data_IF_162122001495
#
_entry.id   IF_162122001495
#
_cell.length_a   1.000
_cell.length_b   1.000
_cell.length_c   1.000
_cell.angle_alpha   90.00
_cell.angle_beta   90.00
_cell.angle_gamma   90.00
#
_symmetry.space_group_name_H-M   'P 1'
#
loop_
_entity.id
_entity.type
_entity.pdbx_description
1 polymer ?
#
# COMPACT_ATOMS: atom_id res chain seq x y z
N UNK A 1 0.78 -4.39 -20.70
CA UNK A 1 1.50 -3.90 -19.28
C UNK A 1 2.49 -4.23 -18.87
N UNK A 2 1.99 -2.78 -18.24
CA UNK A 2 3.41 -2.02 -17.58
C UNK A 2 3.61 -2.51 -16.01
N UNK A 3 4.90 -2.63 -15.27
CA UNK A 3 4.81 -2.80 -14.15
C UNK A 3 6.24 -1.79 -13.98
N UNK A 4 5.78 -1.37 -12.63
CA UNK A 4 6.86 -0.36 -11.75
C UNK A 4 7.29 -0.14 -10.90
N UNK A 5 7.61 -0.39 -9.43
CA UNK A 5 8.70 -0.55 -8.08
C UNK A 5 9.27 0.20 -7.98
N UNK A 6 7.76 1.28 -6.53
CA UNK A 6 8.91 2.30 -5.92
C UNK A 6 9.32 1.31 -4.77
N UNK A 7 10.48 1.79 -3.65
CA UNK A 7 10.92 0.94 -3.13
C UNK A 7 11.38 2.33 -1.70
N UNK A 8 10.86 3.18 -1.51
CA UNK A 8 11.23 4.02 -0.80
C UNK A 8 10.44 5.13 -0.15
N UNK A 9 10.82 6.14 0.68
CA UNK A 9 9.45 6.77 1.14
C UNK A 9 10.11 8.36 0.69
N UNK A 10 11.08 8.07 0.27
CA UNK A 10 11.87 9.13 -0.50
C UNK A 10 12.89 9.07 -1.57
N UNK A 11 13.38 10.16 -2.03
CA UNK A 11 13.67 10.06 -3.69
C UNK A 11 13.09 11.09 -5.00
N UNK A 12 14.26 10.94 -5.99
CA UNK A 12 14.08 11.58 -6.89
C UNK A 12 12.87 10.35 -7.86
N UNK A 13 12.56 9.22 -7.58
CA UNK A 13 12.01 7.90 -8.80
C UNK A 13 11.14 7.22 -8.18
N UNK A 14 9.71 6.73 -7.94
CA UNK A 14 9.14 5.85 -7.64
C UNK A 14 9.08 5.76 -5.80
N UNK A 15 8.58 6.89 -4.84
CA UNK A 15 8.50 7.01 -3.82
C UNK A 15 6.98 7.18 -3.60
N UNK A 16 6.83 5.67 -2.76
CA UNK A 16 6.01 5.17 -2.41
C UNK A 16 4.83 5.87 -1.57
N UNK A 17 3.93 6.14 -1.83
CA UNK A 17 2.76 7.38 -0.79
C UNK A 17 1.46 7.19 -1.03
N UNK A 18 1.34 6.04 0.17
CA UNK A 18 0.12 5.35 0.53
C UNK A 18 -1.34 6.33 0.28
N UNK A 19 -1.53 7.78 0.91
CA UNK A 19 -1.92 8.49 0.66
C UNK A 19 -2.94 8.97 -0.80
N UNK A 20 -1.79 9.07 -1.49
CA UNK A 20 -2.04 9.08 -2.90
C UNK A 20 -3.00 7.47 -3.31
N UNK A 21 -2.90 6.31 -2.87
CA UNK A 21 -3.48 5.57 -3.24
C UNK A 21 -4.80 5.38 -3.07
N UNK A 22 -4.78 5.84 -1.38
CA UNK A 22 -6.36 6.25 -0.44
C UNK A 22 -6.74 7.38 -1.79
N UNK A 23 -6.45 7.91 -2.23
CA UNK A 23 -7.11 9.25 -2.64
C UNK A 23 -7.35 10.43 -1.29
N UNK A 24 -6.41 10.37 -0.12
CA UNK A 24 -6.31 11.52 0.78
C UNK A 24 -5.96 12.48 0.23
N UNK A 25 -6.18 13.22 -0.70
CA UNK A 25 -5.58 14.55 -1.09
C UNK A 25 -6.61 14.93 -1.99
N UNK A 26 -6.81 16.27 -2.34
CA UNK A 26 -7.57 17.71 -3.13
C UNK A 26 -7.85 16.25 -4.52
N UNK A 27 -8.95 15.45 -4.86
CA UNK A 27 -8.83 15.07 -5.81
C UNK A 27 -9.62 15.54 -6.66
N UNK A 28 -10.60 16.72 -6.41
CA UNK A 28 -11.15 17.62 -7.12
C UNK A 28 -10.33 18.67 -8.36
N UNK A 29 -9.05 19.05 -7.32
CA UNK A 29 -8.36 20.05 -8.49
C UNK A 29 -7.46 19.13 -9.32
N UNK A 30 -6.98 17.50 -8.57
CA UNK A 30 -5.79 17.07 -9.79
C UNK A 30 -6.32 16.56 -11.37
N UNK A 31 -5.66 17.37 -12.12
CA UNK A 31 -5.33 17.58 -13.64
C UNK A 31 -5.53 15.92 -14.35
N UNK A 32 -5.18 15.02 -13.74
CA UNK A 32 -4.88 13.52 -14.42
C UNK A 32 -6.09 12.56 -13.44
N UNK A 33 -6.68 12.87 -12.60
CA UNK A 33 -7.72 12.27 -12.01
C UNK A 33 -9.53 12.76 -11.85
N UNK A 34 -10.02 11.80 -12.50
CA UNK A 34 -11.66 12.31 -12.88
C UNK A 34 -12.51 11.95 -11.33
N UNK A 35 -12.80 12.61 -10.62
CA UNK A 35 -13.31 13.30 -9.34
C UNK A 35 -14.73 12.39 -9.57
N UNK A 36 -15.59 12.17 -10.88
CA UNK A 36 -16.77 11.41 -10.91
C UNK A 36 -16.84 9.77 -10.88
N UNK A 37 -15.33 9.49 -11.15
CA UNK A 37 -14.81 7.81 -11.20
C UNK A 37 -14.01 7.44 -10.05
N UNK A 38 -13.17 8.77 -9.28
CA UNK A 38 -13.06 7.96 -8.20
C UNK A 38 -14.27 7.24 -7.27
N UNK A 39 -15.54 7.20 -6.99
CA UNK A 39 -16.64 6.32 -6.25
C UNK A 39 -16.42 4.84 -6.96
N UNK A 40 -15.84 4.89 -7.95
CA UNK A 40 -15.72 3.56 -8.52
C UNK A 40 -14.48 2.76 -8.41
N UNK A 41 -13.53 3.42 -7.71
CA UNK A 41 -12.61 2.48 -7.26
C UNK A 41 -12.75 1.82 -6.13
N UNK A 42 -11.96 0.57 -6.04
CA UNK A 42 -12.08 -0.56 -5.36
C UNK A 42 -10.45 -0.84 -4.80
N UNK A 43 -10.55 -1.14 -3.27
CA UNK A 43 -9.48 -1.07 -2.32
C UNK A 43 -9.48 -2.54 -1.67
N UNK A 44 -8.63 -3.28 -1.70
CA UNK A 44 -8.51 -3.92 -0.69
C UNK A 44 -7.27 -3.86 0.83
N UNK A 45 -7.34 -4.34 1.52
CA UNK A 45 -6.65 -4.60 2.59
C UNK A 45 -6.99 -5.57 3.21
N UNK A 46 -5.61 -6.23 4.37
CA UNK A 46 -5.52 -7.93 5.21
C UNK A 46 -6.28 -7.54 6.20
N UNK A 47 -6.61 -6.71 6.60
CA UNK A 47 -7.56 -6.64 8.14
C UNK A 47 -9.04 -6.62 7.62
N UNK A 48 -9.52 -5.26 7.05
CA UNK A 48 -11.06 -5.32 6.17
C UNK A 48 -11.18 -5.67 5.15
N UNK A 49 -10.69 -6.49 3.99
CA UNK A 49 -10.66 -6.85 3.18
C UNK A 49 -11.31 -6.20 2.08
N UNK A 50 -12.00 -6.56 1.02
CA UNK A 50 -12.41 -5.28 -0.13
C UNK A 50 -13.58 -4.02 0.82
N UNK A 51 -12.85 -3.12 -0.12
CA UNK A 51 -13.82 -1.89 -0.11
C UNK A 51 -14.06 -1.01 -0.75
N UNK A 52 -15.38 -0.18 -1.77
CA UNK A 52 -15.69 0.34 -2.63
C UNK A 52 -15.63 1.94 -2.17
N UNK A 53 -14.66 2.52 -2.88
CA UNK A 53 -15.18 4.32 -2.87
C UNK A 53 -16.67 5.13 -2.82
N UNK A 54 -17.55 4.41 -3.59
CA UNK A 54 -18.64 4.67 -3.51
C UNK A 54 -19.77 3.95 -2.60
N UNK A 55 -18.80 3.01 -1.88
CA UNK A 55 -20.04 2.19 -0.70
C UNK A 55 -20.58 3.34 0.24
N UNK A 56 -21.83 2.93 0.70
CA UNK A 56 -22.14 4.14 2.31
C UNK A 56 -21.56 3.31 3.07
N UNK A 57 -20.66 2.15 3.17
CA UNK A 57 -19.75 1.57 4.22
C UNK A 57 -18.74 2.36 3.97
N UNK A 58 -18.25 3.11 4.97
CA UNK A 58 -16.55 4.02 5.28
C UNK A 58 -15.90 2.63 5.76
N UNK A 59 -14.47 2.96 4.95
CA UNK A 59 -13.48 2.37 5.01
C UNK A 59 -12.90 2.80 6.97
N UNK A 60 -12.69 1.52 7.49
CA UNK A 60 -12.49 1.95 9.37
C UNK A 60 -11.12 2.53 9.04
N UNK A 61 -9.92 1.60 8.49
CA UNK A 61 -8.69 2.84 8.59
C UNK A 61 -8.31 2.96 7.17
N UNK A 62 -7.44 3.90 6.77
CA UNK A 62 -6.68 4.17 5.85
C UNK A 62 -5.36 3.46 5.73
N UNK A 63 -4.94 3.12 4.32
CA UNK A 63 -3.50 2.39 4.01
C UNK A 63 -2.75 2.61 5.02
N UNK A 64 -2.32 3.91 5.29
CA UNK A 64 -1.64 4.07 6.60
C UNK A 64 -1.14 3.23 7.53
N UNK A 65 -2.70 3.60 8.08
CA UNK A 65 -3.16 2.77 9.54
C UNK A 65 -2.87 1.19 9.51
N UNK A 66 -3.29 0.32 7.85
CA UNK A 66 -2.95 -0.74 7.74
C UNK A 66 -2.07 -1.08 7.66
N UNK A 67 -0.65 -0.21 7.50
CA UNK A 67 0.69 -1.05 7.54
C UNK A 67 1.20 -0.63 8.76
N UNK A 68 0.55 0.34 9.55
CA UNK A 68 1.04 0.96 11.19
C UNK A 68 0.86 -0.49 11.75
N UNK A 69 -0.38 -0.78 11.68
CA UNK A 69 -0.77 -1.91 12.14
C UNK A 69 -0.08 -3.08 12.14
N UNK A 70 0.13 -3.48 11.09
CA UNK A 70 0.86 -4.46 10.41
C UNK A 70 2.05 -5.01 11.00
N UNK A 71 3.24 -3.65 10.73
CA UNK A 71 4.23 -3.40 11.60
C UNK A 71 4.27 -3.38 13.16
N UNK A 72 3.18 -2.95 13.35
CA UNK A 72 2.68 -2.94 14.99
C UNK A 72 3.10 -4.91 15.74
N UNK A 73 1.65 -5.39 14.52
CA UNK A 73 1.76 -6.29 15.34
C UNK A 73 2.91 -7.69 14.92
N UNK A 74 3.78 -7.47 14.40
CA UNK A 74 4.50 -8.50 13.76
C UNK A 74 5.87 -8.19 14.37
N UNK A 75 6.43 -6.55 13.82
CA UNK A 75 7.45 -6.27 14.72
C UNK A 75 7.99 -5.29 15.28
N UNK A 76 7.16 -5.65 16.58
CA UNK A 76 7.40 -4.51 18.06
C UNK A 76 8.01 -5.10 19.01
N UNK A 77 7.88 -6.81 18.70
CA UNK A 77 8.44 -7.38 19.93
C UNK A 77 10.30 -7.68 19.55
N UNK A 78 10.33 -7.81 17.70
CA UNK A 78 11.64 -7.62 17.53
C UNK A 78 12.73 -6.18 17.55
N UNK A 79 11.45 -5.11 17.25
CA UNK A 79 12.12 -3.53 17.67
C UNK A 79 12.37 -3.61 19.38
N UNK A 80 11.49 -3.73 20.00
CA UNK A 80 11.96 -4.02 21.41
C UNK A 80 13.08 -4.91 21.66
N UNK A 81 12.98 -5.77 21.68
CA UNK A 81 14.55 -6.90 21.56
C UNK A 81 15.83 -6.30 20.89
N UNK A 82 15.89 -5.43 19.96
CA UNK A 82 16.93 -4.99 19.35
C UNK A 82 17.31 -3.66 20.20
N UNK A 83 15.82 -2.51 20.77
CA UNK A 83 16.30 -1.85 21.85
C UNK A 83 16.88 -2.05 22.93
N UNK A 84 16.44 -3.16 23.66
CA UNK A 84 17.49 -3.68 24.56
C UNK A 84 18.78 -3.84 24.73
N UNK A 85 18.68 -4.23 23.50
CA UNK A 85 20.25 -5.18 23.06
C UNK A 85 21.19 -3.50 23.16
N UNK A 86 20.77 -2.41 22.52
CA UNK A 86 21.59 -1.15 22.39
C UNK A 86 21.61 -0.55 23.61
N UNK A 87 20.64 -0.38 24.65
CA UNK A 87 20.38 -0.48 26.36
C UNK A 87 21.77 -1.35 26.85
N UNK A 88 21.85 -2.38 26.70
CA UNK A 88 23.13 -2.91 27.29
C UNK A 88 23.99 -3.13 26.66
N UNK A 89 24.53 -2.45 25.85
CA UNK A 89 25.74 -2.37 24.81
C UNK A 89 26.01 -0.60 25.44
N UNK A 90 25.20 0.18 25.44
CA UNK A 90 25.14 1.53 26.11
C UNK A 90 25.17 2.55 24.95
N UNK A 91 24.27 2.12 24.18
CA UNK A 91 24.03 2.48 22.63
C UNK A 91 22.78 3.18 22.64
N UNK A 92 21.75 4.04 23.83
CA UNK A 92 20.53 4.25 23.24
C UNK A 92 20.00 5.33 21.97
N UNK A 93 21.03 5.95 21.55
CA UNK A 93 20.82 6.37 20.58
C UNK A 93 20.22 6.05 19.04
N UNK A 94 20.45 4.40 19.06
CA UNK A 94 20.35 3.43 18.10
C UNK A 94 19.44 2.90 18.31
N UNK A 95 18.32 2.98 19.09
CA UNK A 95 17.23 2.54 19.58
C UNK A 95 16.21 3.66 18.69
N UNK A 96 14.97 2.79 17.79
CA UNK A 96 13.88 2.50 17.07
C UNK A 96 12.84 2.88 17.69
N UNK A 97 11.30 3.41 16.71
CA UNK A 97 10.39 3.15 17.09
C UNK A 97 9.70 2.37 15.68
N UNK A 98 8.81 1.68 15.59
CA UNK A 98 8.44 1.08 14.44
C UNK A 98 8.15 2.24 13.26
N UNK A 99 7.65 3.43 13.69
CA UNK A 99 7.34 4.41 12.68
C UNK A 99 8.91 4.65 11.80
N UNK A 100 10.20 4.55 12.62
CA UNK A 100 11.52 4.49 12.11
C UNK A 100 11.55 3.61 11.02
N UNK A 101 11.22 1.99 11.54
CA UNK A 101 10.89 0.85 10.53
C UNK A 101 10.65 1.27 9.37
N UNK A 102 9.07 1.48 9.55
CA UNK A 102 8.16 2.38 8.41
C UNK A 102 8.82 3.29 7.17
N UNK A 103 9.54 3.99 7.99
CA UNK A 103 10.49 5.49 7.30
C UNK A 103 11.56 4.48 6.48
N UNK A 104 11.99 3.72 6.98
CA UNK A 104 13.13 3.47 6.88
C UNK A 104 13.61 2.71 5.07
N UNK A 105 13.62 3.06 3.70
CA UNK A 105 13.85 2.46 2.60
C UNK A 105 14.54 1.19 2.38
N UNK A 106 15.09 0.86 3.65
CA UNK A 106 15.63 -0.76 3.45
C UNK A 106 14.13 -1.71 4.20
N UNK A 107 13.26 -1.19 5.02
CA UNK A 107 12.32 -2.19 6.04
C UNK A 107 10.90 -1.12 5.51
N UNK A 108 10.58 -0.34 4.76
CA UNK A 108 9.18 0.06 4.66
C UNK A 108 8.77 -0.89 3.50
N UNK A 109 7.55 -0.66 3.19
CA UNK A 109 6.84 -1.75 2.12
C UNK A 109 7.15 -1.57 0.81
N UNK A 110 7.13 -2.17 -0.22
CA UNK A 110 7.48 -1.91 -1.36
C UNK A 110 6.08 -1.78 -2.13
N UNK A 111 5.97 -0.57 -2.73
CA UNK A 111 4.93 -0.63 -3.90
C UNK A 111 5.26 -1.21 -5.63
N UNK A 112 4.02 -1.85 -5.66
CA UNK A 112 4.10 -2.23 -7.12
C UNK A 112 2.77 -1.37 -8.36
N UNK A 113 3.26 -0.68 -9.15
CA UNK A 113 2.33 -0.44 -10.07
C UNK A 113 1.91 -0.74 -11.20
N UNK A 114 0.98 -1.52 -11.30
CA UNK A 114 0.49 -2.31 -12.54
C UNK A 114 -0.47 -1.90 -13.47
N UNK A 115 -0.29 -1.52 -14.86
CA UNK A 115 -1.01 -1.07 -15.66
C UNK A 115 -1.12 -1.50 -16.46
N UNK A 116 -2.97 -1.89 -16.87
CA UNK A 116 -3.38 -2.78 -17.96
C UNK A 116 -4.01 -1.90 -18.92
N UNK A 117 -3.74 -1.18 -19.70
CA UNK A 117 -4.51 -0.65 -20.99
C UNK A 117 -3.47 0.30 -21.33
N UNK A 118 -4.01 1.76 -21.79
CA UNK A 118 -3.51 2.38 -22.20
C UNK A 118 -4.43 3.92 -22.63
N UNK A 119 -5.16 4.83 -23.38
CA UNK A 119 -5.72 5.92 -23.29
C UNK A 119 -6.12 5.76 -24.62
N UNK A 120 -5.86 4.47 -25.21
CA UNK A 120 -6.63 4.47 -26.91
C UNK A 120 -7.05 2.50 -26.92
N UNK A 121 -7.06 2.33 -25.71
CA UNK A 121 -7.26 0.67 -25.27
C UNK A 121 -7.29 0.18 -24.34
N UNK A 122 -8.34 0.72 -23.35
CA UNK A 122 -9.04 1.20 -22.13
C UNK A 122 -9.50 -0.18 -21.96
N UNK A 123 -8.88 -0.81 -20.90
CA UNK A 123 -9.53 -2.12 -20.30
C UNK A 123 -10.91 -2.10 -19.38
N UNK A 124 -11.75 -2.37 -19.60
CA UNK A 124 -13.19 -2.27 -18.88
C UNK A 124 -13.06 -2.83 -17.14
N UNK A 125 -13.86 -1.74 -16.32
CA UNK A 125 -13.40 -1.95 -15.16
C UNK A 125 -13.78 -3.31 -14.63
N UNK A 126 -14.57 -3.92 -15.05
CA UNK A 126 -14.90 -5.41 -14.68
C UNK A 126 -14.11 -6.55 -14.73
N UNK A 127 -13.61 -6.52 -15.85
CA UNK A 127 -11.92 -7.37 -16.50
C UNK A 127 -11.09 -7.31 -15.73
N UNK A 128 -10.76 -5.59 -15.76
CA UNK A 128 -10.03 -4.90 -14.43
C UNK A 128 -9.93 -5.41 -13.67
N UNK A 129 -10.48 -5.45 -12.15
CA UNK A 129 -10.99 -5.78 -11.29
C UNK A 129 -11.14 -7.60 -11.02
N UNK A 130 -11.13 -8.34 -12.01
CA UNK A 130 -11.47 -9.95 -12.58
C UNK A 130 -9.56 -10.24 -12.64
N UNK A 131 -9.43 -9.87 -13.58
CA UNK A 131 -8.01 -10.15 -13.36
C UNK A 131 -6.84 -9.28 -12.15
N UNK A 132 -7.06 -8.45 -11.78
CA UNK A 132 -6.33 -8.23 -10.45
C UNK A 132 -6.63 -9.26 -9.10
N UNK A 133 -8.12 -9.44 -9.09
CA UNK A 133 -8.22 -10.36 -8.04
C UNK A 133 -7.51 -11.92 -8.23
N UNK A 134 -7.52 -12.27 -9.67
CA UNK A 134 -6.73 -13.84 -9.91
C UNK A 134 -5.56 -13.57 -9.26
N UNK A 135 -4.67 -12.60 -10.29
CA UNK A 135 -3.39 -11.88 -9.89
C UNK A 135 -3.15 -12.31 -8.47
N UNK A 136 -3.82 -11.49 -7.39
CA UNK A 136 -3.35 -11.71 -6.27
C UNK A 136 -3.87 -12.97 -5.14
N UNK A 137 -4.50 -13.52 -5.97
CA UNK A 137 -4.90 -14.84 -5.55
C UNK A 137 -3.74 -15.77 -5.88
N UNK A 138 -3.24 -15.92 -6.84
CA UNK A 138 -2.22 -16.98 -7.47
C UNK A 138 -1.08 -16.26 -6.84
N UNK A 139 -0.80 -14.95 -6.75
CA UNK A 139 0.36 -14.68 -5.68
C UNK A 139 0.50 -14.70 -4.59
N UNK A 140 -0.61 -14.78 -3.84
CA UNK A 140 -0.44 -15.40 -2.92
C UNK A 140 -0.10 -16.82 -2.39
N UNK A 141 -1.15 -17.72 -3.16
CA UNK A 141 -0.72 -18.97 -3.28
C UNK A 141 1.11 -19.25 -3.02
N UNK A 142 1.60 -18.44 -4.20
CA UNK A 142 3.20 -19.11 -4.91
C UNK A 142 4.20 -18.53 -3.88
N UNK A 143 3.80 -16.84 -3.31
CA UNK A 143 4.93 -16.34 -2.32
C UNK A 143 3.91 -16.20 -1.23
N UNK A 144 2.80 -16.43 -0.54
CA UNK A 144 2.03 -15.06 0.83
C UNK A 144 2.84 -16.00 1.70
N UNK A 145 3.68 -17.51 1.87
CA UNK A 145 4.35 -17.57 2.94
C UNK A 145 5.41 -16.45 3.56
N UNK A 146 6.30 -16.13 2.60
CA UNK A 146 7.33 -14.85 1.88
C UNK A 146 6.81 -13.34 1.73
N UNK A 147 6.32 -13.54 1.07
CA UNK A 147 5.71 -11.82 0.86
C UNK A 147 4.13 -11.67 1.23
N UNK A 148 4.07 -10.44 1.99
CA UNK A 148 2.54 -10.12 2.56
C UNK A 148 2.04 -9.10 1.83
N UNK A 149 1.28 -9.27 1.04
CA UNK A 149 0.04 -8.34 0.48
C UNK A 149 -0.17 -7.86 1.71
N UNK A 150 -0.08 -6.35 1.87
CA UNK A 150 -0.98 -5.48 2.67
C UNK A 150 -1.93 -4.98 2.39
N UNK A 151 -1.96 -4.03 1.33
CA UNK A 151 -2.96 -3.43 0.70
C UNK A 151 -2.88 -3.27 -0.85
N UNK A 152 -3.57 -2.71 -1.45
CA UNK A 152 -4.02 -2.45 -3.31
C UNK A 152 -5.27 -1.76 -3.42
N UNK A 153 -4.61 -0.63 -4.20
CA UNK A 153 -6.10 0.12 -4.59
C UNK A 153 -5.81 -0.15 -6.44
N UNK A 154 -7.26 -0.40 -6.64
CA UNK A 154 -7.51 -0.41 -8.50
C UNK A 154 -8.27 1.07 -8.63
N UNK A 155 -7.63 1.87 -8.97
CA UNK A 155 -8.08 3.25 -9.75
C UNK A 155 -8.34 2.95 -11.17
N UNK A 156 -9.77 3.73 -11.08
CA UNK A 156 -10.49 4.04 -12.28
C UNK A 156 -10.58 5.11 -12.80
N UNK A 157 -9.85 5.88 -12.26
CA UNK A 157 -10.10 7.76 -12.34
C UNK A 157 -9.26 8.04 -12.92
N UNK A 158 -8.13 7.24 -12.95
CA UNK A 158 -6.84 7.55 -13.72
C UNK A 158 -7.09 7.52 -15.71
#
# INVERSE_FOLDING_TARGET
>A
MKDSRHNGRSGKHGVYDAKHNDRDFDVEHSEHIDSERTKQNVYWDCYQGYSFAGSSQERQFNFTEIERAYYYEHYSDFVDAQNERNEQARHPERNRTIDDVLKNNKTCPEESVIQLGNIDHAVTPDVLAKVSAEFFDEFNKRYGSHIHILDWALHLDE
#
